data_IF_055672590968
#
_entry.id   IF_055672590968
#
_cell.length_a   1.000
_cell.length_b   1.000
_cell.length_c   1.000
_cell.angle_alpha   90.00
_cell.angle_beta   90.00
_cell.angle_gamma   90.00
#
_symmetry.space_group_name_H-M   'P 1'
#
loop_
_entity.id
_entity.type
_entity.pdbx_description
1 polymer ?
#
# COMPACT_ATOMS: atom_id res chain seq x y z
N UNK A 1 -19.61 -1.93 -6.11
CA UNK A 1 -18.65 -2.48 -6.65
C UNK A 1 -17.72 -1.94 -5.37
N UNK A 2 -16.66 -2.83 -5.16
CA UNK A 2 -15.18 -2.38 -3.78
C UNK A 2 -14.32 -1.82 -5.07
N UNK A 3 -13.66 -1.33 -4.60
CA UNK A 3 -12.11 -0.83 -5.21
C UNK A 3 -11.35 -1.84 -4.53
N UNK A 4 -10.53 -2.55 -5.64
CA UNK A 4 -9.49 -2.96 -5.28
C UNK A 4 -8.30 -2.43 -5.12
N UNK A 5 -7.75 -3.02 -3.95
CA UNK A 5 -6.57 -2.25 -2.85
C UNK A 5 -5.75 -1.52 -3.23
N UNK A 6 -5.13 -1.93 -4.76
CA UNK A 6 -4.05 -1.86 -5.61
C UNK A 6 -4.63 -0.56 -6.32
N UNK A 7 -5.64 -0.12 -6.78
CA UNK A 7 -6.07 1.31 -7.02
C UNK A 7 -5.62 2.05 -5.87
N UNK A 8 -6.03 1.67 -4.15
CA UNK A 8 -6.13 3.10 -3.50
C UNK A 8 -4.63 3.46 -3.27
N UNK A 9 -3.64 2.25 -3.33
CA UNK A 9 -1.62 2.42 -3.14
C UNK A 9 -2.00 3.39 -4.49
N UNK A 10 -2.12 2.80 -5.85
CA UNK A 10 -1.98 4.19 -6.87
C UNK A 10 -2.15 5.21 -6.47
N UNK A 11 -3.51 5.72 -5.61
CA UNK A 11 -3.66 6.57 -5.50
C UNK A 11 -2.87 7.94 -4.05
N UNK A 12 -2.39 7.11 -3.63
CA UNK A 12 -1.88 7.39 -2.60
C UNK A 12 -0.58 8.18 -3.01
N UNK A 13 -0.09 7.86 -4.24
CA UNK A 13 0.67 8.68 -4.79
C UNK A 13 1.86 8.45 -4.40
N UNK A 14 2.67 7.20 -4.02
CA UNK A 14 3.76 6.90 -3.11
C UNK A 14 5.02 6.96 -4.22
N UNK A 15 6.00 7.47 -4.04
CA UNK A 15 7.19 7.19 -5.72
C UNK A 15 7.43 6.21 -5.67
N UNK A 16 7.41 6.16 -7.17
CA UNK A 16 7.70 4.85 -7.48
C UNK A 16 6.92 3.64 -7.63
N UNK A 17 5.63 3.47 -7.15
CA UNK A 17 4.29 2.83 -6.83
C UNK A 17 3.33 3.16 -7.93
N UNK A 18 3.67 2.53 -8.94
CA UNK A 18 2.88 2.65 -10.05
C UNK A 18 2.14 1.06 -9.95
N UNK A 19 1.18 1.25 -11.18
CA UNK A 19 -0.11 0.54 -10.88
C UNK A 19 0.69 -0.88 -10.87
N UNK A 20 1.66 -1.48 -11.39
CA UNK A 20 2.47 -3.11 -11.14
C UNK A 20 2.89 -3.00 -9.92
N UNK A 21 3.55 -2.32 -8.97
CA UNK A 21 3.89 -2.60 -7.97
C UNK A 21 2.94 -2.74 -6.87
N UNK A 22 1.97 -1.77 -6.94
CA UNK A 22 0.81 -1.69 -6.50
C UNK A 22 -0.09 -2.93 -6.12
N UNK A 23 0.13 -3.32 -7.05
CA UNK A 23 -0.70 -4.62 -7.63
C UNK A 23 0.12 -5.81 -7.16
N UNK A 24 1.76 -6.06 -7.45
CA UNK A 24 2.30 -6.89 -6.10
C UNK A 24 2.22 -7.16 -4.63
N UNK A 25 2.14 -5.44 -4.63
CA UNK A 25 2.08 -5.33 -2.74
C UNK A 25 0.54 -5.67 -2.54
N UNK A 26 -0.31 -5.50 -3.09
CA UNK A 26 -1.85 -5.72 -3.03
C UNK A 26 -2.04 -7.74 -2.85
N UNK A 27 -1.15 -8.22 -3.89
CA UNK A 27 -1.98 -9.54 -3.89
C UNK A 27 -0.37 -10.31 -2.58
N UNK A 28 0.33 -9.29 -2.27
CA UNK A 28 1.35 -10.32 -1.54
C UNK A 28 0.65 -10.12 -0.03
N UNK A 29 -0.11 -9.10 0.71
CA UNK A 29 -0.37 -8.79 1.79
C UNK A 29 -1.59 -8.29 1.94
N UNK A 30 -2.43 -8.08 0.86
CA UNK A 30 -4.12 -8.10 0.83
C UNK A 30 -4.81 -7.27 1.45
N UNK A 31 -4.35 -6.88 2.59
CA UNK A 31 -4.32 -5.02 3.03
C UNK A 31 -3.21 -4.25 3.59
N UNK A 32 -3.80 -2.57 3.00
CA UNK A 32 -2.97 -1.44 3.59
C UNK A 32 -2.60 -1.56 5.06
N UNK A 33 -2.79 -2.27 6.14
CA UNK A 33 -2.59 -2.36 7.25
C UNK A 33 -1.14 -3.19 7.41
N UNK A 34 -1.64 -4.74 6.42
CA UNK A 34 -0.35 -5.60 6.54
C UNK A 34 0.59 -5.28 5.66
N UNK A 35 0.69 -4.20 4.58
CA UNK A 35 1.65 -3.33 4.01
C UNK A 35 2.31 -2.24 4.77
N UNK A 36 1.91 -1.93 5.27
CA UNK A 36 2.29 -1.22 6.86
C UNK A 36 2.67 -1.50 8.07
N UNK A 37 2.62 -2.71 8.48
CA UNK A 37 3.41 -3.31 9.50
C UNK A 37 4.23 -4.31 8.90
N UNK A 38 4.74 -4.30 7.52
CA UNK A 38 5.49 -5.01 7.50
C UNK A 38 6.98 -3.81 6.99
N UNK A 39 8.14 -4.92 7.41
CA UNK A 39 9.32 -4.77 7.35
C UNK A 39 9.81 -3.96 5.75
N UNK A 40 10.67 -3.36 5.79
CA UNK A 40 11.41 -3.28 4.41
C UNK A 40 11.53 -4.18 3.87
N UNK A 41 12.37 -4.72 4.57
CA UNK A 41 13.06 -6.32 3.91
C UNK A 41 12.13 -7.06 3.17
N UNK A 42 10.80 -7.08 4.14
CA UNK A 42 9.59 -8.14 3.39
C UNK A 42 8.85 -7.09 2.17
N UNK A 43 9.06 -5.92 2.26
CA UNK A 43 8.23 -5.59 1.25
C UNK A 43 9.20 -5.56 0.06
N UNK A 44 10.56 -5.08 0.08
CA UNK A 44 11.59 -5.80 -1.01
C UNK A 44 12.06 -7.00 -1.35
N UNK A 45 11.15 -8.10 -1.04
CA UNK A 45 11.25 -9.46 -1.13
C UNK A 45 10.08 -9.79 -2.11
N UNK A 46 8.90 -8.89 -1.88
CA UNK A 46 7.88 -9.12 -3.31
C UNK A 46 8.07 -8.64 -5.10
N UNK A 47 7.83 -9.78 -5.57
CA UNK A 47 8.68 -9.91 -7.12
C UNK A 47 7.81 -8.52 -7.36
N UNK A 48 8.82 -7.69 -8.18
CA UNK A 48 8.51 -6.34 -8.73
C UNK A 48 8.53 -5.51 -7.66
N UNK A 49 9.21 -5.56 -6.65
CA UNK A 49 9.23 -4.50 -5.94
C UNK A 49 10.62 -4.10 -4.76
N UNK A 50 11.30 -3.87 -5.51
CA UNK A 50 12.63 -3.69 -4.85
C UNK A 50 12.80 -2.77 -3.89
N UNK A 51 14.45 -3.33 -3.44
CA UNK A 51 14.61 -1.97 -1.89
C UNK A 51 14.39 -0.40 -2.34
N UNK A 52 14.50 0.13 -3.63
CA UNK A 52 13.85 1.63 -3.48
C UNK A 52 12.34 1.88 -3.43
N UNK A 53 11.35 0.52 -4.30
CA UNK A 53 9.66 0.89 -3.54
C UNK A 53 9.61 0.37 -2.65
N UNK A 54 10.08 -0.63 -1.68
CA UNK A 54 10.06 -1.02 -0.39
C UNK A 54 10.10 0.39 0.96
N UNK A 55 11.56 0.99 0.30
CA UNK A 55 11.92 2.10 1.39
C UNK A 55 10.83 3.28 1.02
N UNK A 56 10.41 3.78 -0.05
CA UNK A 56 9.25 4.14 -0.42
C UNK A 56 8.14 4.50 -0.05
N UNK A 57 7.43 3.27 0.41
CA UNK A 57 6.34 2.99 1.09
C UNK A 57 6.68 3.39 2.40
N UNK A 58 7.88 2.88 2.94
CA UNK A 58 8.32 3.23 4.41
C UNK A 58 8.10 4.23 4.96
N UNK A 59 8.76 5.06 4.19
CA UNK A 59 9.33 6.50 4.32
C UNK A 59 7.56 7.45 4.15
N UNK A 60 6.91 6.95 3.18
CA UNK A 60 5.35 7.56 2.81
C UNK A 60 4.80 7.47 4.18
N UNK A 61 4.94 6.41 4.95
CA UNK A 61 3.96 6.22 6.01
C UNK A 61 4.73 6.60 7.24
N UNK A 62 5.98 7.39 7.39
CA UNK A 62 6.57 8.25 8.11
C UNK A 62 5.63 9.48 8.74
N UNK A 63 5.05 10.03 7.90
CA UNK A 63 4.74 11.37 7.64
C UNK A 63 3.82 10.96 8.18
N UNK A 64 3.13 11.61 9.46
CA UNK A 64 2.08 11.99 9.86
C UNK A 64 0.36 12.41 9.05
N UNK A 65 0.68 13.33 8.59
CA UNK A 65 -0.52 13.69 7.46
C UNK A 65 -0.70 13.18 6.73
N UNK A 66 0.17 12.04 5.90
CA UNK A 66 0.13 10.87 5.16
C UNK A 66 -1.00 10.34 5.89
N UNK A 67 -0.42 9.61 6.95
CA UNK A 67 -1.51 8.71 7.81
C UNK A 67 -3.08 8.98 7.83
N UNK A 68 -2.97 10.23 8.47
CA UNK A 68 -4.22 10.90 8.57
C UNK A 68 -5.00 11.17 6.90
N UNK A 69 -4.48 11.32 5.88
CA UNK A 69 -5.23 11.15 4.93
C UNK A 69 -5.71 9.22 4.54
N UNK A 70 -5.04 8.23 5.21
CA UNK A 70 -5.65 6.99 4.76
C UNK A 70 -6.99 6.85 5.84
N UNK A 71 -6.50 7.27 7.28
CA UNK A 71 -7.89 7.34 8.11
C UNK A 71 -8.65 8.05 7.59
N UNK A 72 -8.87 9.34 7.14
CA UNK A 72 -9.99 9.81 6.47
C UNK A 72 -10.69 9.05 5.21
N UNK A 73 -9.48 8.48 4.66
CA UNK A 73 -10.60 7.80 3.58
C UNK A 73 -11.07 6.46 4.33
N UNK A 74 -10.40 5.81 5.29
CA UNK A 74 -10.99 4.68 6.09
C UNK A 74 -12.36 4.68 6.78
N UNK A 75 -12.67 6.43 7.09
CA UNK A 75 -13.71 6.68 7.82
C UNK A 75 -14.80 7.10 6.59
N UNK A 76 -14.51 7.84 5.42
CA UNK A 76 -15.38 7.38 4.40
C UNK A 76 -15.51 5.97 3.32
N UNK A 77 -15.41 5.49 4.44
CA UNK A 77 -15.77 3.79 3.79
C UNK A 77 -14.74 3.30 2.35
N UNK A 78 -13.63 4.12 2.44
CA UNK A 78 -12.68 3.47 1.28
C UNK A 78 -12.14 2.01 1.70
N UNK A 79 -12.38 1.25 1.21
CA UNK A 79 -11.89 -0.64 1.33
C UNK A 79 -10.05 -0.57 1.61
N UNK A 80 -9.61 -0.58 2.35
CA UNK A 80 -8.11 -1.20 2.45
C UNK A 80 -7.59 -2.42 2.38
N UNK A 81 -8.61 -3.43 2.09
CA UNK A 81 -8.18 -4.85 1.78
C UNK A 81 -8.80 -5.59 1.08
N UNK A 82 -8.13 -6.64 0.13
CA UNK A 82 -8.90 -7.06 -1.05
C UNK A 82 -9.57 -8.35 -0.75
N UNK A 83 -10.33 -8.63 -1.43
CA UNK A 83 -11.06 -10.02 -0.42
C UNK A 83 -9.97 -11.03 -1.06
N UNK A 84 -9.91 -11.92 -0.54
CA UNK A 84 -9.67 -13.24 -0.58
C UNK A 84 -10.25 -14.08 -0.02
N UNK A 85 -11.06 -15.15 -1.17
CA UNK A 85 -11.71 -16.43 -1.13
C UNK A 85 -10.98 -17.30 -0.43
#
# INVERSE_FOLDING_TARGET
KAQPLWRVLVALSIRHVGPTAARALATEFGSLDAIVAASEEQLAATEGVGPTIASAVVDWFTVDWHRAIVDKWREAGVRMADERD
#
